data_IF_585961842648
#
_entry.id   IF_585961842648
#
_cell.length_a   1.000
_cell.length_b   1.000
_cell.length_c   1.000
_cell.angle_alpha   90.00
_cell.angle_beta   90.00
_cell.angle_gamma   90.00
#
_symmetry.space_group_name_H-M   'P 1'
#
loop_
_entity.id
_entity.type
_entity.pdbx_description
1 polymer ?
#
# COMPACT_ATOMS: atom_id res chain seq x y z
N UNK A 1 -5.89 47.27 28.67
CA UNK A 1 -4.70 46.11 28.09
C UNK A 1 -5.26 45.68 26.98
N UNK A 2 -5.01 45.97 25.68
CA UNK A 2 -5.46 45.72 24.47
C UNK A 2 -4.99 44.40 23.89
N UNK A 3 -5.80 43.17 23.27
CA UNK A 3 -5.53 41.68 22.94
C UNK A 3 -5.25 42.19 21.61
N UNK A 4 -4.10 41.60 21.32
CA UNK A 4 -3.22 41.81 20.01
C UNK A 4 -4.08 40.78 18.95
N UNK A 5 -4.59 40.72 18.20
CA UNK A 5 -5.27 39.58 16.70
C UNK A 5 -4.44 39.67 15.98
N UNK A 6 -3.98 38.20 16.07
CA UNK A 6 -3.01 37.58 14.93
C UNK A 6 -3.96 37.58 13.84
N UNK A 7 -3.24 38.49 12.66
CA UNK A 7 -3.79 38.18 11.15
C UNK A 7 -3.42 37.12 10.39
N UNK A 8 -4.34 35.93 10.43
CA UNK A 8 -4.25 34.83 9.70
C UNK A 8 -4.13 35.62 8.27
N UNK A 9 -2.81 35.42 7.98
CA UNK A 9 -2.68 35.51 5.41
C UNK A 9 -3.33 34.36 5.38
N UNK A 10 -4.14 34.26 4.75
CA UNK A 10 -4.55 33.50 3.41
C UNK A 10 -3.83 33.88 2.46
N UNK A 11 -2.79 32.94 1.85
CA UNK A 11 -2.70 33.18 0.51
C UNK A 11 -3.32 32.52 -0.38
N UNK A 12 -3.90 33.22 -1.01
CA UNK A 12 -4.81 32.70 -2.19
C UNK A 12 -3.64 31.38 -3.27
N UNK A 13 -4.45 30.29 -3.16
CA UNK A 13 -3.26 29.70 -4.08
C UNK A 13 -4.20 29.89 -5.56
N UNK A 14 -3.60 30.58 -6.18
CA UNK A 14 -3.77 30.72 -7.38
C UNK A 14 -3.75 28.94 -7.96
N UNK A 15 -4.56 28.77 -8.67
CA UNK A 15 -5.13 27.24 -9.02
C UNK A 15 -4.69 28.08 -10.38
N UNK A 16 -3.80 28.52 -11.52
CA UNK A 16 -3.75 28.54 -12.96
C UNK A 16 -3.99 27.23 -13.55
N UNK A 17 -5.34 27.47 -13.89
CA UNK A 17 -6.20 27.02 -14.97
C UNK A 17 -5.36 26.90 -16.39
N UNK A 18 -4.56 26.77 -16.87
CA UNK A 18 -4.15 26.70 -18.34
C UNK A 18 -4.96 26.21 -19.18
N UNK A 19 -5.67 27.12 -19.53
CA UNK A 19 -6.51 27.16 -20.93
C UNK A 19 -5.48 27.09 -21.93
N UNK A 20 -5.00 25.76 -22.60
CA UNK A 20 -5.11 26.12 -24.12
C UNK A 20 -5.86 26.46 -25.19
N UNK A 21 -6.06 27.79 -25.68
CA UNK A 21 -6.83 28.02 -26.89
C UNK A 21 -6.03 27.29 -28.08
N UNK A 22 -6.63 26.85 -28.49
CA UNK A 22 -6.43 26.67 -29.52
C UNK A 22 -6.66 27.03 -30.67
N UNK A 23 -5.72 27.53 -31.61
CA UNK A 23 -6.38 28.77 -32.94
C UNK A 23 -6.62 27.52 -33.92
N UNK A 24 -7.20 27.47 -34.56
CA UNK A 24 -7.75 26.77 -35.54
C UNK A 24 -6.74 27.49 -37.19
N UNK A 25 -6.56 26.14 -37.47
CA UNK A 25 -6.19 25.64 -39.02
C UNK A 25 -6.53 24.65 -39.64
N UNK A 26 -7.03 24.67 -40.59
CA UNK A 26 -7.47 23.57 -41.75
C UNK A 26 -6.50 22.62 -41.28
N UNK A 27 -7.10 21.81 -41.18
CA UNK A 27 -6.85 20.13 -41.77
C UNK A 27 -7.50 19.63 -40.93
N UNK A 28 -8.38 18.33 -40.82
CA UNK A 28 -9.43 17.75 -40.16
C UNK A 28 -8.98 16.10 -39.89
N UNK A 29 -7.73 15.92 -39.16
CA UNK A 29 -7.19 15.08 -38.61
C UNK A 29 -7.91 14.85 -37.32
N UNK A 30 -8.98 14.01 -37.23
CA UNK A 30 -9.45 13.66 -36.02
C UNK A 30 -9.19 12.19 -35.77
N UNK A 31 -8.67 12.35 -33.96
CA UNK A 31 -8.37 11.10 -33.50
C UNK A 31 -9.41 10.69 -32.37
N UNK A 32 -9.75 9.76 -33.18
CA UNK A 32 -11.14 8.39 -32.48
C UNK A 32 -10.15 7.44 -31.40
N UNK A 33 -10.52 7.68 -30.24
CA UNK A 33 -10.27 6.98 -28.95
C UNK A 33 -11.68 5.93 -28.66
N UNK A 34 -11.17 5.41 -28.65
CA UNK A 34 -12.46 3.62 -28.10
C UNK A 34 -12.14 2.93 -26.78
N UNK A 35 -12.44 3.10 -25.34
CA UNK A 35 -12.05 2.32 -24.33
C UNK A 35 -13.75 1.75 -23.80
N UNK A 36 -12.86 0.66 -23.24
CA UNK A 36 -14.29 0.17 -22.36
C UNK A 36 -14.10 0.55 -21.33
N UNK A 37 -15.36 1.08 -20.62
CA UNK A 37 -15.64 1.54 -19.13
C UNK A 37 -15.69 0.78 -18.19
N UNK A 38 -14.51 0.42 -17.42
CA UNK A 38 -14.45 -0.16 -16.33
C UNK A 38 -15.44 0.12 -14.99
N UNK A 39 -16.53 0.61 -14.70
CA UNK A 39 -17.21 0.68 -13.61
C UNK A 39 -16.44 0.91 -12.36
N UNK A 40 -16.36 1.40 -11.38
CA UNK A 40 -15.82 1.62 -10.27
C UNK A 40 -17.16 0.76 -9.60
N UNK A 41 -16.62 -0.81 -8.93
CA UNK A 41 -17.50 -1.40 -8.64
C UNK A 41 -17.78 -0.80 -7.08
N UNK A 42 -19.62 -0.91 -7.14
CA UNK A 42 -20.22 -0.94 -5.86
C UNK A 42 -19.33 -1.09 -4.59
N UNK A 43 -19.13 -0.51 -3.25
CA UNK A 43 -18.52 -0.68 -2.21
C UNK A 43 -19.07 -2.08 -1.92
N UNK A 44 -18.22 -3.14 -1.71
CA UNK A 44 -18.41 -4.51 -1.64
C UNK A 44 -18.12 -4.40 0.01
N UNK A 45 -18.84 -4.91 1.23
CA UNK A 45 -19.27 -5.41 1.60
C UNK A 45 -17.97 -6.39 2.45
N UNK A 46 -16.99 -6.20 3.55
CA UNK A 46 -15.63 -6.74 3.97
C UNK A 46 -15.87 -7.19 5.28
N UNK A 47 -15.33 -8.03 5.70
CA UNK A 47 -14.74 -8.26 6.93
C UNK A 47 -13.58 -8.08 7.03
N UNK A 48 -13.33 -7.58 8.20
CA UNK A 48 -11.62 -7.16 9.15
C UNK A 48 -11.36 -8.21 10.40
N UNK A 49 -10.46 -8.62 9.97
CA UNK A 49 -9.56 -9.50 10.89
C UNK A 49 -7.96 -8.86 11.42
N UNK A 50 -8.28 -8.40 12.71
CA UNK A 50 -6.96 -7.36 12.93
C UNK A 50 -6.20 -8.54 14.21
N UNK A 51 -5.06 -9.09 13.78
CA UNK A 51 -3.89 -9.57 14.43
C UNK A 51 -3.03 -8.71 14.90
N UNK A 52 -2.61 -8.85 16.55
CA UNK A 52 -1.72 -8.22 17.11
C UNK A 52 -0.28 -9.59 17.28
N UNK A 53 1.14 -9.40 16.88
CA UNK A 53 1.94 -9.81 17.37
C UNK A 53 2.07 -10.28 18.73
N UNK A 54 1.84 -11.17 19.26
CA UNK A 54 1.93 -11.82 20.76
C UNK A 54 3.15 -12.93 20.82
N UNK A 55 4.07 -11.89 21.00
CA UNK A 55 5.72 -12.69 21.44
C UNK A 55 6.46 -11.72 22.45
N UNK A 56 7.50 -12.17 23.07
CA UNK A 56 7.95 -11.61 24.08
C UNK A 56 8.98 -10.42 23.74
N UNK A 57 8.76 -10.10 22.17
CA UNK A 57 9.57 -8.80 21.81
C UNK A 57 8.96 -7.69 21.60
N UNK A 58 7.40 -7.86 21.52
CA UNK A 58 6.70 -7.21 21.48
C UNK A 58 6.01 -5.99 23.24
N UNK A 59 6.94 -6.64 24.07
CA UNK A 59 6.27 -6.53 25.43
C UNK A 59 7.16 -4.96 25.29
N UNK A 60 7.89 -4.67 24.83
CA UNK A 60 8.77 -3.35 25.02
C UNK A 60 7.93 -1.92 24.50
N UNK A 61 6.93 -2.14 23.09
CA UNK A 61 6.46 -1.38 22.75
C UNK A 61 4.82 -0.91 24.09
N UNK A 62 4.90 -1.56 25.19
CA UNK A 62 3.49 -1.04 25.81
C UNK A 62 3.94 -0.61 27.04
N UNK A 63 5.14 0.55 26.65
CA UNK A 63 5.71 1.49 28.03
C UNK A 63 4.65 2.98 27.52
N UNK A 64 4.93 3.50 28.80
CA UNK A 64 4.70 4.67 28.42
C UNK A 64 5.61 5.46 27.55
N UNK A 65 4.57 6.78 26.62
CA UNK A 65 4.75 7.40 25.98
C UNK A 65 5.84 6.59 24.27
N UNK A 66 4.49 5.50 24.21
CA UNK A 66 4.67 4.35 23.35
C UNK A 66 3.45 4.53 22.38
N UNK A 67 3.41 5.42 21.32
CA UNK A 67 2.20 5.28 19.93
C UNK A 67 1.79 4.23 20.02
N UNK A 68 2.25 2.44 19.88
CA UNK A 68 1.96 1.36 19.86
C UNK A 68 0.52 1.36 19.52
N UNK A 69 -0.02 1.45 20.99
CA UNK A 69 -1.59 1.13 21.30
C UNK A 69 -2.27 2.30 20.69
N UNK A 70 -2.23 3.41 20.54
CA UNK A 70 -2.49 4.30 20.09
C UNK A 70 -2.92 3.73 18.35
N UNK A 71 -1.73 3.85 17.98
CA UNK A 71 -2.15 3.47 16.40
C UNK A 71 -2.93 2.61 16.05
N UNK A 72 -2.62 0.88 16.96
CA UNK A 72 -3.70 0.10 16.96
C UNK A 72 -5.16 0.05 17.51
N UNK A 73 -5.35 1.48 18.30
CA UNK A 73 -6.52 1.63 18.84
C UNK A 73 -7.39 2.66 17.42
N UNK A 74 -6.85 3.55 17.38
CA UNK A 74 -7.19 4.49 15.70
C UNK A 74 -7.22 3.23 14.70
N UNK A 75 -6.53 2.76 14.13
CA UNK A 75 -6.89 2.68 12.99
C UNK A 75 -7.46 0.95 12.97
N UNK A 76 -7.93 0.04 13.78
CA UNK A 76 -9.04 -0.80 14.02
C UNK A 76 -10.51 -0.16 13.87
N UNK A 77 -10.49 0.73 14.71
CA UNK A 77 -11.88 1.72 15.05
C UNK A 77 -12.15 2.29 13.42
N UNK A 78 -11.39 3.27 12.85
CA UNK A 78 -11.42 3.78 11.41
C UNK A 78 -12.02 1.98 10.72
N UNK A 79 -11.51 1.18 10.68
CA UNK A 79 -11.56 -0.02 9.77
C UNK A 79 -12.44 -0.47 10.20
N UNK A 80 -13.34 -0.42 11.71
CA UNK A 80 -15.19 -0.71 12.16
C UNK A 80 -15.43 -0.09 11.60
N UNK A 81 -15.78 1.21 11.81
CA UNK A 81 -16.48 2.27 11.29
C UNK A 81 -17.05 1.72 9.31
N UNK A 82 -16.10 0.79 8.70
CA UNK A 82 -16.25 1.08 7.65
C UNK A 82 -16.24 -0.61 7.05
N UNK A 83 -16.06 -1.42 7.95
CA UNK A 83 -16.19 -3.42 7.61
C UNK A 83 -17.71 -3.55 8.29
N UNK A 84 -18.09 -4.83 7.55
CA UNK A 84 -19.59 -5.51 8.15
C UNK A 84 -19.24 -5.87 9.24
N UNK A 85 -17.80 -6.28 9.71
CA UNK A 85 -17.62 -7.42 10.78
C UNK A 85 -16.13 -6.95 10.94
N UNK A 86 -15.62 -6.46 12.46
CA UNK A 86 -14.33 -6.59 13.15
C UNK A 86 -13.70 -7.78 13.93
N UNK A 87 -12.72 -8.68 13.89
CA UNK A 87 -12.51 -9.48 14.43
C UNK A 87 -11.04 -9.41 14.85
N UNK A 88 -11.27 -9.20 16.60
CA UNK A 88 -9.61 -9.22 16.99
C UNK A 88 -9.20 -10.65 17.38
N UNK A 89 -7.86 -10.75 16.99
CA UNK A 89 -6.89 -12.10 17.46
C UNK A 89 -5.51 -11.09 17.79
N UNK A 90 -4.94 -11.93 19.17
CA UNK A 90 -3.29 -12.31 18.58
C UNK A 90 -2.72 -13.26 18.44
N UNK A 91 -1.54 -13.03 17.88
CA UNK A 91 -1.19 -14.19 16.93
C UNK A 91 0.49 -14.31 17.33
N UNK A 92 0.65 -16.08 17.33
CA UNK A 92 2.23 -16.36 18.02
C UNK A 92 2.59 -17.84 17.55
N UNK A 93 2.50 -18.49 18.00
CA UNK A 93 2.29 -20.05 17.22
C UNK A 93 1.18 -20.80 17.07
N UNK A 94 -0.27 -19.96 17.25
CA UNK A 94 -1.37 -20.19 17.02
C UNK A 94 -2.03 -18.68 16.85
N UNK A 95 -2.79 -18.93 16.44
CA UNK A 95 -4.18 -17.63 16.28
C UNK A 95 -5.03 -17.88 17.58
N UNK A 96 -5.52 -16.55 18.65
CA UNK A 96 -5.74 -16.78 19.88
C UNK A 96 -6.96 -15.33 19.55
N UNK A 97 -8.09 -15.93 19.48
CA UNK A 97 -9.17 -15.06 19.43
C UNK A 97 -9.39 -14.05 20.89
N UNK A 98 -9.96 -12.95 20.51
CA UNK A 98 -9.96 -11.80 21.44
C UNK A 98 -11.46 -11.45 21.28
N UNK A 99 -12.42 -11.79 22.68
CA UNK A 99 -14.01 -11.43 21.89
C UNK A 99 -14.53 -10.34 22.55
N UNK A 100 -13.72 -9.43 23.30
CA UNK A 100 -14.48 -7.83 23.75
C UNK A 100 -13.86 -7.25 22.75
N UNK A 101 -14.59 -5.45 23.12
CA UNK A 101 -14.35 -4.68 22.33
C UNK A 101 -12.88 -3.98 21.98
N UNK A 102 -12.11 -3.02 20.79
CA UNK A 102 -11.43 -2.90 20.51
C UNK A 102 -10.36 -1.76 21.53
N UNK A 103 -11.42 -1.36 22.69
CA UNK A 103 -11.02 -0.79 24.15
C UNK A 103 -9.92 -1.45 24.34
N UNK A 104 -10.94 -2.18 25.11
CA UNK A 104 -10.33 -4.23 25.80
C UNK A 104 -9.15 -4.45 25.47
N UNK A 105 -9.19 -5.17 24.08
CA UNK A 105 -8.22 -5.26 23.21
C UNK A 105 -6.90 -4.50 23.53
N UNK A 106 -7.02 -3.30 23.23
CA UNK A 106 -5.88 -2.49 23.49
C UNK A 106 -5.44 -2.08 24.72
N UNK A 107 -6.53 -2.00 26.08
CA UNK A 107 -5.81 -2.31 27.62
C UNK A 107 -5.38 -3.67 27.74
N UNK A 108 -5.94 -4.68 26.68
CA UNK A 108 -4.91 -6.00 27.28
C UNK A 108 -3.57 -6.23 26.91
N UNK A 109 -2.87 -5.53 26.45
CA UNK A 109 -1.39 -5.34 25.69
C UNK A 109 -0.69 -4.56 26.88
N UNK A 110 -0.51 -5.40 27.75
CA UNK A 110 0.83 -5.63 28.90
C UNK A 110 1.18 -6.52 28.81
N UNK A 111 3.01 -6.45 29.26
CA UNK A 111 3.45 -7.64 29.63
C UNK A 111 3.12 -8.65 30.33
N UNK A 112 2.17 -8.23 31.44
CA UNK A 112 1.74 -9.64 32.23
C UNK A 112 0.38 -10.34 31.55
N UNK A 113 -0.19 -9.25 31.15
CA UNK A 113 -1.41 -10.31 29.83
C UNK A 113 -0.73 -11.11 28.65
N UNK A 114 0.30 -10.17 28.13
CA UNK A 114 0.33 -10.94 26.99
C UNK A 114 1.16 -12.16 27.25
N UNK A 115 1.97 -12.44 27.97
CA UNK A 115 2.76 -13.53 28.66
C UNK A 115 1.39 -14.71 29.01
N UNK A 116 0.29 -14.29 29.41
CA UNK A 116 -0.82 -15.40 29.91
C UNK A 116 -2.35 -15.78 28.47
N UNK A 117 -2.30 -15.13 27.61
CA UNK A 117 -2.65 -15.40 26.46
C UNK A 117 -2.53 -16.28 25.51
N UNK A 118 -1.74 -17.35 25.66
CA UNK A 118 -1.69 -18.58 25.36
C UNK A 118 -0.34 -18.53 24.13
N UNK A 119 -0.23 -19.92 23.41
CA UNK A 119 0.68 -20.11 22.64
C UNK A 119 2.02 -20.38 23.01
N UNK A 120 3.09 -19.86 22.00
CA UNK A 120 4.53 -19.95 22.22
C UNK A 120 5.43 -18.35 21.97
N UNK A 121 5.10 -17.54 23.31
CA UNK A 121 5.76 -16.31 22.90
C UNK A 121 7.08 -16.03 22.78
N UNK A 122 7.64 -17.44 22.21
CA UNK A 122 9.32 -17.15 22.45
C UNK A 122 9.80 -17.46 20.88
N UNK A 123 9.40 -18.20 20.20
CA UNK A 123 9.41 -18.08 19.11
C UNK A 123 8.56 -17.33 17.60
N UNK A 124 9.00 -16.28 16.95
CA UNK A 124 8.55 -15.88 16.35
C UNK A 124 9.05 -16.30 14.56
N UNK A 125 7.92 -17.23 14.07
CA UNK A 125 8.66 -17.41 12.85
C UNK A 125 7.40 -16.90 11.96
N UNK A 126 7.45 -15.58 11.04
CA UNK A 126 6.69 -14.61 10.73
C UNK A 126 6.31 -15.49 9.04
N UNK A 127 7.12 -16.33 8.62
CA UNK A 127 5.82 -16.70 7.54
C UNK A 127 5.19 -17.84 7.88
N UNK A 128 5.24 -18.37 9.15
CA UNK A 128 4.27 -19.63 9.90
C UNK A 128 3.11 -18.46 9.73
N UNK A 129 3.47 -17.22 11.00
CA UNK A 129 2.31 -16.14 11.39
C UNK A 129 1.70 -15.69 9.58
N UNK A 130 2.53 -15.49 8.73
CA UNK A 130 1.91 -14.80 7.78
C UNK A 130 0.98 -15.74 6.95
N UNK A 131 1.60 -17.06 6.90
CA UNK A 131 1.13 -18.45 6.52
C UNK A 131 -0.55 -18.72 7.22
N UNK A 132 -0.81 -18.32 8.49
CA UNK A 132 -2.12 -18.10 9.81
C UNK A 132 -2.52 -17.26 9.04
N UNK A 133 -2.44 -16.18 9.25
CA UNK A 133 -2.80 -14.89 8.41
C UNK A 133 -4.19 -15.22 7.42
N UNK A 134 -3.62 -15.80 6.13
CA UNK A 134 -3.57 -15.46 4.57
C UNK A 134 -4.69 -16.74 4.82
N UNK A 135 -4.37 -18.07 5.43
CA UNK A 135 -5.05 -18.89 5.71
C UNK A 135 -6.55 -19.09 6.01
N UNK A 136 -6.54 -17.76 6.87
CA UNK A 136 -7.83 -17.80 7.31
C UNK A 136 -8.85 -16.84 6.72
N UNK A 137 -8.29 -16.31 5.84
CA UNK A 137 -9.11 -15.16 4.89
C UNK A 137 -9.82 -16.14 3.81
N UNK A 138 -10.69 -15.04 3.33
CA UNK A 138 -11.89 -15.24 2.28
C UNK A 138 -11.83 -14.11 1.43
N UNK A 139 -12.44 -13.97 0.15
CA UNK A 139 -12.21 -13.10 -1.21
C UNK A 139 -13.06 -11.85 -0.68
N UNK A 140 -13.48 -11.54 0.62
CA UNK A 140 -14.09 -10.36 1.39
C UNK A 140 -13.38 -9.96 2.99
N UNK A 141 -12.57 -10.65 2.91
CA UNK A 141 -11.34 -10.47 4.24
C UNK A 141 -10.61 -9.54 4.22
N UNK A 142 -10.09 -8.56 4.87
CA UNK A 142 -9.03 -7.66 4.82
C UNK A 142 -8.54 -7.89 5.84
N UNK A 143 -6.80 -8.92 6.25
CA UNK A 143 -6.61 -8.90 7.41
C UNK A 143 -5.39 -7.74 7.92
N UNK A 144 -5.74 -7.35 8.85
CA UNK A 144 -4.45 -6.78 9.65
C UNK A 144 -3.66 -6.96 10.36
N UNK A 145 -2.23 -7.45 10.08
CA UNK A 145 -1.39 -8.11 10.85
C UNK A 145 -0.13 -7.07 11.24
N UNK A 146 -0.07 -7.41 12.83
CA UNK A 146 0.95 -6.21 13.53
C UNK A 146 2.40 -6.80 14.19
N UNK A 147 3.55 -6.87 13.51
CA UNK A 147 4.42 -7.31 14.28
C UNK A 147 6.21 -6.38 14.33
N UNK A 148 6.79 -6.89 15.09
CA UNK A 148 8.24 -5.60 15.05
C UNK A 148 8.85 -6.99 14.05
N UNK A 149 9.04 -7.48 13.13
CA UNK A 149 9.05 -8.40 12.21
C UNK A 149 10.51 -8.67 12.77
N UNK A 150 10.57 -8.97 13.80
CA UNK A 150 11.92 -9.54 14.14
C UNK A 150 12.20 -11.39 14.58
N UNK A 151 13.47 -11.92 13.65
CA UNK A 151 13.18 -13.11 13.14
C UNK A 151 14.30 -13.79 14.55
N UNK A 152 13.81 -14.90 15.10
CA UNK A 152 14.44 -15.73 15.82
C UNK A 152 15.86 -16.55 15.22
N UNK A 153 16.80 -15.90 14.80
CA UNK A 153 18.50 -16.30 14.05
C UNK A 153 19.09 -16.98 15.06
N UNK A 154 19.79 -17.92 14.75
CA UNK A 154 20.66 -19.01 15.28
C UNK A 154 21.91 -18.16 15.10
N UNK A 155 23.09 -17.88 16.27
CA UNK A 155 24.58 -17.34 16.18
C UNK A 155 24.89 -17.80 15.17
N UNK A 156 25.42 -16.80 14.36
CA UNK A 156 26.73 -17.10 12.95
C UNK A 156 25.96 -17.99 11.92
N UNK A 157 24.52 -17.68 11.91
CA UNK A 157 23.99 -18.43 10.74
C UNK A 157 23.06 -17.43 9.51
N UNK A 158 22.85 -16.04 9.97
CA UNK A 158 22.20 -15.21 9.49
C UNK A 158 21.60 -15.22 8.00
N UNK A 159 22.87 -15.15 7.21
CA UNK A 159 23.12 -14.83 6.30
C UNK A 159 21.86 -16.24 5.18
N UNK A 160 22.30 -17.79 5.97
CA UNK A 160 21.16 -18.86 5.19
C UNK A 160 19.69 -18.87 6.02
N UNK A 161 19.46 -18.68 7.15
CA UNK A 161 18.45 -18.51 7.58
C UNK A 161 17.54 -17.28 7.79
N UNK A 162 17.74 -16.32 6.99
CA UNK A 162 17.55 -14.89 6.31
C UNK A 162 16.99 -15.45 4.69
N UNK A 163 17.67 -15.87 4.34
CA UNK A 163 17.50 -16.10 2.39
C UNK A 163 16.46 -17.50 3.20
N UNK A 164 16.45 -18.41 4.10
CA UNK A 164 15.30 -19.34 3.87
C UNK A 164 14.42 -18.72 4.05
N UNK A 165 14.30 -17.88 4.91
CA UNK A 165 12.83 -17.20 5.67
C UNK A 165 12.01 -16.21 4.15
N UNK A 166 12.96 -15.39 3.41
CA UNK A 166 12.86 -14.95 2.30
C UNK A 166 11.56 -16.41 1.04
N UNK A 167 12.72 -17.29 1.30
CA UNK A 167 12.15 -18.42 0.11
C UNK A 167 10.81 -18.79 0.74
N UNK A 168 10.54 -18.89 1.76
CA UNK A 168 9.28 -19.17 2.65
C UNK A 168 8.23 -18.17 2.58
N UNK A 169 8.92 -16.98 2.73
CA UNK A 169 7.44 -16.40 2.64
C UNK A 169 7.34 -15.98 0.86
N UNK A 170 8.29 -16.14 0.15
CA UNK A 170 7.89 -16.31 -1.55
C UNK A 170 7.03 -17.33 -1.77
N UNK A 171 7.37 -18.95 -1.06
CA UNK A 171 6.43 -19.48 -1.57
C UNK A 171 4.75 -19.19 -0.63
N UNK A 172 4.95 -19.03 0.71
CA UNK A 172 3.01 -18.44 1.16
C UNK A 172 2.60 -17.78 0.31
N UNK A 173 3.18 -16.35 -0.34
CA UNK A 173 2.44 -15.57 -1.23
C UNK A 173 2.55 -16.50 -2.87
N UNK A 174 3.28 -16.83 -2.80
CA UNK A 174 3.02 -17.37 -4.48
C UNK A 174 1.44 -18.48 -4.42
N UNK A 175 1.25 -19.34 -2.76
CA UNK A 175 0.57 -19.82 -2.96
C UNK A 175 -0.80 -19.46 -2.70
N UNK A 176 -1.04 -18.14 -1.97
CA UNK A 176 -2.02 -17.05 -1.56
C UNK A 176 -2.25 -16.52 -3.24
N UNK A 177 -1.33 -16.09 -3.79
CA UNK A 177 -1.61 -15.26 -5.32
C UNK A 177 -2.31 -16.58 -6.29
N UNK A 178 -2.66 -17.85 -5.89
CA UNK A 178 -2.77 -18.90 -6.94
C UNK A 178 -4.36 -18.81 -6.64
N UNK A 179 -4.65 -18.87 -5.12
CA UNK A 179 -6.16 -19.00 -4.75
C UNK A 179 -6.89 -17.64 -4.71
N UNK A 180 -6.36 -16.35 -4.47
CA UNK A 180 -6.73 -14.97 -4.10
C UNK A 180 -5.73 -14.17 -5.27
N UNK A 181 -6.28 -14.07 -7.04
CA UNK A 181 -5.47 -13.86 -8.30
C UNK A 181 -5.32 -12.36 -7.70
N UNK A 182 -6.19 -11.28 -6.78
CA UNK A 182 -6.38 -10.09 -6.54
C UNK A 182 -5.81 -10.28 -5.52
N UNK A 183 -4.98 -10.69 -4.91
CA UNK A 183 -4.47 -10.66 -3.06
C UNK A 183 -3.94 -9.02 -3.66
N UNK A 184 -3.86 -8.20 -2.73
CA UNK A 184 -2.90 -7.18 -2.86
C UNK A 184 -2.34 -7.09 -0.78
N UNK A 185 -1.22 -6.27 -1.23
CA UNK A 185 -0.18 -6.54 0.73
C UNK A 185 0.51 -5.06 0.72
N UNK A 186 -0.23 -4.52 1.55
CA UNK A 186 0.54 -3.10 1.89
C UNK A 186 1.59 -3.33 3.17
N UNK A 187 2.32 -2.60 3.52
CA UNK A 187 3.11 -2.75 4.83
C UNK A 187 3.30 -1.56 4.52
N UNK A 188 3.27 -0.84 6.26
CA UNK A 188 3.46 0.13 6.78
C UNK A 188 4.64 0.14 7.91
N UNK A 189 5.85 0.92 7.51
CA UNK A 189 6.86 0.58 8.61
C UNK A 189 6.31 1.82 9.45
N UNK A 190 6.26 1.58 10.72
CA UNK A 190 5.89 2.63 12.12
C UNK A 190 7.57 2.69 12.63
N UNK A 191 7.26 4.24 13.50
CA UNK A 191 8.21 4.11 14.90
C UNK A 191 7.72 4.25 16.15
N UNK A 192 7.94 3.52 17.08
CA UNK A 192 6.86 3.76 18.47
C UNK A 192 8.43 3.76 19.47
N UNK A 193 8.54 4.20 20.41
CA UNK A 193 8.95 4.04 21.75
C UNK A 193 8.89 2.66 22.38
N UNK A 194 10.16 2.24 22.43
CA UNK A 194 10.56 0.77 23.15
C UNK A 194 11.02 1.02 24.38
N UNK A 195 10.44 0.26 25.26
CA UNK A 195 11.10 0.08 26.84
C UNK A 195 11.21 -1.38 27.29
N UNK A 196 12.13 -1.81 27.20
CA UNK A 196 12.14 -3.59 27.13
C UNK A 196 13.24 -4.42 26.83
N UNK A 197 12.82 -5.83 26.92
CA UNK A 197 14.37 -6.45 26.56
C UNK A 197 14.41 -6.32 24.99
N UNK A 198 15.45 -6.53 24.43
CA UNK A 198 15.73 -6.63 23.50
C UNK A 198 16.52 -7.72 22.75
N UNK A 199 15.93 -8.69 21.72
CA UNK A 199 16.12 -10.13 21.58
C UNK A 199 17.34 -9.61 20.67
N UNK A 200 18.64 -9.85 20.29
CA UNK A 200 19.79 -9.71 19.81
C UNK A 200 20.07 -11.38 18.98
N UNK A 201 19.82 -11.50 18.24
CA UNK A 201 20.52 -12.87 17.73
C UNK A 201 22.10 -13.52 18.21
N UNK A 202 21.95 -14.42 18.87
CA UNK A 202 23.09 -14.82 19.54
C UNK A 202 23.53 -14.55 20.86
N UNK A 203 22.94 -13.41 21.50
CA UNK A 203 23.36 -12.61 22.61
C UNK A 203 22.16 -12.84 23.80
N UNK A 204 22.40 -12.71 25.00
CA UNK A 204 21.75 -11.95 26.08
C UNK A 204 20.91 -10.93 25.91
N UNK A 205 19.59 -11.11 26.37
CA UNK A 205 18.63 -10.29 26.03
C UNK A 205 19.00 -8.74 26.91
N UNK A 206 18.90 -8.07 26.06
CA UNK A 206 19.39 -6.40 26.74
C UNK A 206 18.46 -5.58 26.83
N UNK A 207 18.30 -4.91 28.01
CA UNK A 207 17.42 -3.80 28.32
C UNK A 207 17.45 -2.84 27.66
N UNK A 208 16.80 -1.86 27.10
CA UNK A 208 17.05 -1.04 26.32
C UNK A 208 16.00 0.50 26.34
N UNK A 209 15.77 1.37 26.00
CA UNK A 209 14.90 2.31 25.85
C UNK A 209 15.41 3.07 24.93
N UNK A 210 13.97 3.23 23.67
CA UNK A 210 14.85 3.83 21.91
C UNK A 210 13.69 4.06 21.65
N UNK A 211 13.60 4.50 20.26
CA UNK A 211 12.93 4.40 19.19
C UNK A 211 12.88 3.42 18.57
N UNK A 212 12.11 2.18 17.98
CA UNK A 212 12.05 1.03 17.21
C UNK A 212 11.26 1.07 15.86
N UNK A 213 11.01 0.52 14.95
CA UNK A 213 10.67 0.31 14.26
C UNK A 213 9.65 -1.32 14.10
N UNK A 214 8.33 -0.71 14.21
CA UNK A 214 7.65 -1.85 14.08
C UNK A 214 7.05 -2.12 12.32
N UNK A 215 5.58 -2.76 11.90
CA UNK A 215 4.66 -3.13 10.88
C UNK A 215 3.82 -3.13 10.76
N UNK A 216 2.94 -2.86 10.45
CA UNK A 216 1.70 -3.22 9.53
C UNK A 216 0.98 -2.94 8.53
N UNK A 217 0.87 -5.01 8.40
CA UNK A 217 0.80 -4.92 7.36
C UNK A 217 -0.95 -5.24 6.88
N UNK A 218 -1.14 -4.96 5.78
CA UNK A 218 -2.23 -5.02 5.10
C UNK A 218 -2.78 -5.97 3.96
N UNK A 219 -3.34 -6.74 4.27
CA UNK A 219 -3.45 -8.49 3.22
C UNK A 219 -4.94 -8.14 2.99
N UNK A 220 -5.29 -8.46 1.74
CA UNK A 220 -6.58 -8.79 1.51
C UNK A 220 -6.90 -8.54 -0.21
N UNK A 221 -8.04 -8.43 -0.64
CA UNK A 221 -8.40 -7.83 -2.30
C UNK A 221 -7.89 -6.29 -2.93
N UNK A 222 -7.10 -6.35 -2.88
CA UNK A 222 -6.04 -5.16 -3.54
C UNK A 222 -6.78 -4.10 -3.98
N UNK A 223 -8.74 -4.70 -4.36
CA UNK A 223 -9.17 -3.42 -4.63
C UNK A 223 -10.09 -3.15 -3.03
N UNK A 224 -10.18 -3.95 -2.13
CA UNK A 224 -10.41 -4.09 -0.96
C UNK A 224 -9.32 -2.97 -0.21
N UNK A 225 -8.14 -3.25 -0.34
CA UNK A 225 -7.14 -2.04 -0.04
C UNK A 225 -7.50 -0.77 -0.40
N UNK A 226 -7.43 -0.86 -1.58
CA UNK A 226 -7.70 0.62 -2.21
C UNK A 226 -8.65 1.16 -1.83
N UNK A 227 -9.76 0.51 -1.32
CA UNK A 227 -11.20 1.42 -0.73
C UNK A 227 -10.47 1.16 0.45
N UNK A 228 -10.52 0.91 1.73
CA UNK A 228 -9.42 1.69 2.92
C UNK A 228 -8.60 2.85 2.37
N UNK A 229 -7.56 2.47 1.80
CA UNK A 229 -6.55 3.69 1.21
C UNK A 229 -7.79 5.02 0.80
N UNK A 230 -8.84 4.80 0.50
CA UNK A 230 -9.54 6.14 -0.21
C UNK A 230 -10.11 6.87 0.89
N UNK A 231 -10.84 5.84 2.12
CA UNK A 231 -11.47 6.11 3.55
C UNK A 231 -10.78 6.11 4.45
N UNK A 232 -10.05 5.54 5.18
CA UNK A 232 -9.25 5.59 6.11
C UNK A 232 -7.93 6.58 5.86
N UNK A 233 -7.34 6.33 4.79
CA UNK A 233 -5.98 6.87 4.38
C UNK A 233 -4.97 6.51 5.33
N UNK A 234 -3.75 7.32 5.24
CA UNK A 234 -2.59 7.20 6.22
C UNK A 234 -2.44 8.52 7.03
N UNK A 235 -3.04 9.45 6.85
CA UNK A 235 -3.06 10.89 7.51
C UNK A 235 -3.26 11.14 9.38
N UNK A 236 -3.84 10.17 9.81
CA UNK A 236 -4.04 9.86 10.66
C UNK A 236 -3.29 8.70 11.86
N UNK A 237 -2.46 7.82 10.79
CA UNK A 237 -1.34 6.82 11.41
C UNK A 237 -0.03 7.43 12.17
N UNK A 238 -0.63 7.80 13.09
CA UNK A 238 1.18 8.36 14.02
C UNK A 238 2.51 7.75 14.09
N UNK A 239 3.39 8.15 13.60
CA UNK A 239 4.91 7.90 13.24
C UNK A 239 4.84 7.03 12.47
N UNK A 240 3.99 7.18 11.58
CA UNK A 240 3.64 6.22 10.13
C UNK A 240 5.53 7.01 9.08
N UNK A 241 6.46 5.99 8.91
CA UNK A 241 7.58 6.29 8.17
C UNK A 241 7.83 6.36 6.84
N UNK A 242 7.36 4.88 6.59
CA UNK A 242 6.92 5.06 5.35
C UNK A 242 6.19 3.64 4.41
N UNK A 243 6.03 3.19 3.55
CA UNK A 243 5.21 2.38 2.46
C UNK A 243 5.74 1.68 1.83
N UNK A 244 5.12 0.36 1.56
CA UNK A 244 5.25 -0.24 0.49
C UNK A 244 4.27 -1.19 -0.04
N UNK A 245 3.31 -1.01 -1.46
CA UNK A 245 2.49 -2.02 -1.53
C UNK A 245 2.75 -2.85 -2.69
N UNK A 246 2.13 -4.20 -3.22
CA UNK A 246 2.15 -5.23 -3.93
C UNK A 246 0.76 -5.72 -4.39
N UNK A 247 0.60 -5.14 -5.36
CA UNK A 247 -0.64 -5.59 -6.14
C UNK A 247 -0.22 -6.50 -7.38
N UNK A 248 -1.15 -7.27 -7.70
CA UNK A 248 -1.54 -7.90 -9.22
C UNK A 248 -2.39 -7.36 -9.90
N UNK A 249 -2.00 -5.79 -10.37
CA UNK A 249 -3.60 -5.11 -10.95
C UNK A 249 -3.60 -5.64 -12.11
N UNK A 250 -5.06 -5.91 -12.24
CA UNK A 250 -5.54 -6.67 -13.63
C UNK A 250 -6.25 -5.57 -14.75
N UNK A 251 -6.63 -4.89 -14.23
CA UNK A 251 -7.69 -3.60 -14.22
C UNK A 251 -7.31 -2.69 -13.81
N UNK A 252 -7.51 -1.31 -14.66
CA UNK A 252 -7.02 -0.36 -14.14
C UNK A 252 -8.87 0.57 -14.61
N UNK A 253 -9.57 0.90 -13.36
CA UNK A 253 -10.80 1.17 -13.78
C UNK A 253 -10.23 3.13 -14.65
N UNK A 254 -10.91 3.81 -15.27
CA UNK A 254 -10.62 4.83 -16.16
C UNK A 254 -11.60 5.13 -17.27
N UNK A 255 -11.71 6.56 -17.56
CA UNK A 255 -12.75 7.73 -18.03
C UNK A 255 -11.73 8.49 -19.21
N UNK A 256 -11.94 8.62 -20.19
CA UNK A 256 -11.33 9.56 -21.06
C UNK A 256 -12.35 11.47 -21.00
N UNK A 257 -11.54 11.98 -20.41
CA UNK A 257 -12.43 13.31 -20.40
C UNK A 257 -12.02 14.50 -21.63
N UNK A 258 -13.40 14.70 -21.92
CA UNK A 258 -13.61 15.34 -23.46
C UNK A 258 -13.13 16.73 -22.92
N UNK A 259 -13.12 17.45 -24.24
CA UNK A 259 -12.94 18.74 -24.47
C UNK A 259 -13.15 19.94 -23.25
N UNK A 260 -14.35 19.38 -23.10
CA UNK A 260 -15.26 20.18 -21.73
C UNK A 260 -15.53 19.40 -20.81
N UNK A 261 -14.52 18.70 -20.19
CA UNK A 261 -14.35 17.96 -18.94
C UNK A 261 -15.39 16.92 -18.49
N UNK A 262 -16.38 16.62 -19.50
CA UNK A 262 -17.78 15.72 -19.21
C UNK A 262 -17.23 14.38 -19.99
N UNK A 263 -17.30 12.84 -18.78
CA UNK A 263 -16.70 11.74 -19.53
C UNK A 263 -17.88 11.57 -20.45
N UNK A 264 -17.15 10.84 -21.28
CA UNK A 264 -18.11 10.13 -22.38
C UNK A 264 -17.65 8.76 -22.90
N UNK A 265 -18.37 7.78 -23.81
CA UNK A 265 -18.06 6.31 -23.96
C UNK A 265 -17.34 6.80 -25.52
N UNK A 266 -16.87 7.74 -26.24
CA UNK A 266 -16.45 7.84 -27.67
C UNK A 266 -16.46 9.43 -27.58
N UNK A 267 -14.72 9.41 -27.89
CA UNK A 267 -14.13 11.12 -28.06
C UNK A 267 -13.79 10.77 -29.15
N UNK A 268 -13.93 11.82 -30.14
CA UNK A 268 -12.66 12.44 -31.26
C UNK A 268 -12.40 13.33 -30.75
N UNK A 269 -10.74 13.06 -30.67
CA UNK A 269 -10.05 14.63 -30.46
C UNK A 269 -10.23 15.20 -31.42
N UNK A 270 -10.72 16.32 -31.78
CA UNK A 270 -9.91 17.74 -32.26
C UNK A 270 -8.27 18.13 -32.39
N UNK A 271 -7.96 18.15 -34.18
CA UNK A 271 -6.82 18.89 -34.40
C UNK A 271 -5.95 18.22 -34.71
N UNK A 272 -5.38 18.31 -35.62
CA UNK A 272 -3.95 18.30 -35.94
C UNK A 272 -3.35 19.19 -37.16
N UNK A 273 -2.24 19.91 -37.15
CA UNK A 273 -1.31 20.01 -37.63
C UNK A 273 -0.55 19.22 -37.93
N UNK A 274 -0.28 18.64 -39.17
CA UNK A 274 0.78 17.43 -39.80
C UNK A 274 1.99 17.80 -38.74
N UNK A 275 2.37 16.63 -37.94
CA UNK A 275 3.45 16.73 -36.95
C UNK A 275 3.76 17.19 -35.46
N UNK A 276 2.08 17.73 -35.42
CA UNK A 276 1.64 18.33 -33.91
C UNK A 276 0.84 16.78 -33.30
N UNK A 277 1.27 17.05 -32.02
CA UNK A 277 0.93 16.22 -31.04
C UNK A 277 -0.49 16.71 -30.81
N UNK A 278 -1.51 15.30 -30.42
CA UNK A 278 -2.95 15.66 -30.07
C UNK A 278 -2.51 14.76 -28.84
N UNK A 279 -3.24 15.89 -27.74
CA UNK A 279 -3.51 15.25 -26.02
C UNK A 279 -4.82 15.29 -26.01
N UNK A 280 -4.67 14.34 -24.48
CA UNK A 280 -5.89 14.21 -24.43
C UNK A 280 -5.72 13.61 -22.86
N UNK A 281 -6.90 13.74 -21.68
CA UNK A 281 -6.70 13.43 -20.27
C UNK A 281 -7.56 12.47 -19.91
N UNK A 282 -7.07 11.51 -19.42
CA UNK A 282 -7.81 10.58 -18.80
C UNK A 282 -7.98 10.87 -17.19
N UNK A 283 -9.12 10.04 -16.80
CA UNK A 283 -9.06 10.23 -14.80
C UNK A 283 -8.70 8.28 -15.04
N UNK A 284 -8.40 8.09 -13.70
CA UNK A 284 -7.95 6.75 -13.52
C UNK A 284 -8.23 6.18 -12.04
N UNK A 285 -8.58 5.30 -11.81
CA UNK A 285 -8.87 4.67 -10.11
C UNK A 285 -6.99 4.03 -9.83
N UNK A 286 -6.42 4.70 -9.61
CA UNK A 286 -4.89 3.84 -9.49
C UNK A 286 -5.00 3.48 -7.80
N UNK A 287 -5.98 3.49 -7.26
CA UNK A 287 -6.14 3.12 -5.45
C UNK A 287 -5.78 1.34 -5.28
N UNK A 288 -6.04 0.89 -6.61
CA UNK A 288 -5.34 -0.41 -6.60
C UNK A 288 -4.42 -1.31 -7.01
N UNK A 289 -3.37 -0.28 -6.90
CA UNK A 289 -1.91 -0.21 -7.22
C UNK A 289 -1.59 -0.39 -5.96
N UNK A 290 -1.64 -0.13 -4.99
CA UNK A 290 -1.49 0.10 -3.80
C UNK A 290 0.19 0.75 -3.61
N UNK A 291 0.36 2.00 -4.51
CA UNK A 291 1.66 2.51 -4.84
C UNK A 291 1.21 4.13 -4.05
N UNK A 292 2.28 4.76 -3.34
CA UNK A 292 2.23 5.70 -2.62
C UNK A 292 1.86 6.93 -4.00
N UNK A 293 1.23 8.13 -3.72
CA UNK A 293 0.94 8.67 -4.72
C UNK A 293 2.33 9.48 -5.66
N UNK A 294 3.20 9.94 -4.32
CA UNK A 294 4.58 10.43 -4.72
C UNK A 294 5.41 9.19 -6.17
N UNK A 295 5.08 7.94 -5.82
CA UNK A 295 4.96 7.11 -7.11
C UNK A 295 4.64 7.02 -8.49
N UNK A 296 3.66 7.11 -7.93
CA UNK A 296 2.38 7.27 -9.26
C UNK A 296 2.32 8.83 -10.09
N UNK A 297 2.72 9.71 -9.16
CA UNK A 297 3.37 10.81 -9.77
C UNK A 297 4.68 10.69 -10.85
N UNK A 298 5.30 10.20 -10.67
CA UNK A 298 6.60 10.30 -11.32
C UNK A 298 6.04 9.20 -12.60
N UNK A 299 5.88 10.36 -14.46
CA UNK A 299 5.81 9.25 -15.10
C UNK A 299 6.67 8.44 -15.73
N UNK A 300 7.66 7.79 -15.24
CA UNK A 300 8.94 7.05 -15.61
C UNK A 300 8.68 5.38 -15.17
N UNK A 301 7.66 5.68 -14.14
CA UNK A 301 7.18 4.42 -13.53
C UNK A 301 5.93 4.21 -13.97
N UNK A 302 5.63 4.28 -15.45
CA UNK A 302 4.60 3.60 -16.11
C UNK A 302 5.51 3.03 -17.55
N UNK A 303 4.77 1.56 -18.06
CA UNK A 303 4.98 0.77 -18.93
C UNK A 303 3.74 1.60 -20.31
N UNK A 304 4.67 1.30 -21.17
CA UNK A 304 3.38 1.84 -22.34
C UNK A 304 3.93 0.85 -23.58
N UNK A 305 2.87 0.61 -23.94
CA UNK A 305 3.13 -0.90 -25.38
C UNK A 305 3.83 0.10 -26.60
N UNK A 306 3.36 1.43 -26.74
CA UNK A 306 3.94 2.03 -28.01
C UNK A 306 4.66 3.02 -27.65
N UNK A 307 5.70 3.61 -28.47
CA UNK A 307 6.26 4.77 -28.36
C UNK A 307 5.74 5.82 -28.57
N UNK A 308 4.38 5.72 -29.44
CA UNK A 308 3.68 6.85 -30.00
C UNK A 308 3.13 7.34 -28.86
N UNK A 309 2.96 6.66 -27.75
CA UNK A 309 2.25 7.58 -26.81
C UNK A 309 2.97 7.51 -25.42
N UNK A 310 3.45 9.32 -25.41
CA UNK A 310 3.59 9.75 -24.16
C UNK A 310 2.65 9.92 -22.90
N UNK A 311 3.15 9.89 -21.45
CA UNK A 311 2.50 10.70 -20.36
C UNK A 311 3.15 11.62 -19.98
N UNK A 312 2.37 12.71 -19.80
CA UNK A 312 2.97 13.68 -19.72
C UNK A 312 3.35 14.45 -18.20
N UNK A 313 1.90 13.86 -18.03
CA UNK A 313 1.84 14.53 -16.43
C UNK A 313 0.84 13.21 -15.94
N UNK A 314 0.90 12.91 -14.36
CA UNK A 314 0.08 12.45 -13.87
C UNK A 314 -0.07 13.02 -12.74
N UNK A 315 -1.57 13.31 -11.63
CA UNK A 315 -1.34 14.42 -11.06
C UNK A 315 -2.79 13.46 -10.35
N UNK A 316 -2.41 13.33 -8.80
CA UNK A 316 -3.68 13.03 -7.88
C UNK A 316 -5.02 14.27 -7.66
N UNK A 317 -5.87 13.78 -7.47
CA UNK A 317 -7.40 14.45 -7.75
C UNK A 317 -8.23 13.86 -6.58
N UNK A 318 -9.05 14.99 -6.10
CA UNK A 318 -9.59 15.25 -5.03
C UNK A 318 -11.47 14.12 -6.42
N UNK A 319 -11.92 12.99 -6.53
CA UNK A 319 -13.29 12.57 -7.08
C UNK A 319 -13.31 11.48 -6.30
N UNK A 320 -15.12 10.89 -6.20
CA UNK A 320 -15.58 10.07 -5.85
C UNK A 320 -15.35 8.63 -6.40
N UNK A 321 -14.36 8.73 -7.61
CA UNK A 321 -14.78 7.68 -8.75
C UNK A 321 -13.14 7.23 -8.75
N UNK A 322 -12.38 8.68 -9.43
CA UNK A 322 -11.11 8.57 -9.88
C UNK A 322 -10.13 8.93 -8.66
N UNK A 323 -9.01 8.41 -8.94
CA UNK A 323 -8.11 9.09 -7.74
C UNK A 323 -7.07 9.73 -8.40
N UNK A 324 -7.04 9.78 -9.92
CA UNK A 324 -5.53 10.38 -10.48
C UNK A 324 -6.14 10.54 -11.94
N UNK A 325 -5.59 11.45 -12.73
CA UNK A 325 -5.72 12.57 -13.88
C UNK A 325 -4.31 12.29 -14.66
N UNK A 326 -4.22 12.09 -15.91
CA UNK A 326 -3.28 11.68 -16.78
C UNK A 326 -3.21 11.95 -17.63
N UNK A 327 -2.39 13.51 -17.95
CA UNK A 327 -2.25 13.67 -19.65
C UNK A 327 -1.94 13.17 -20.11
N UNK A 328 -2.41 12.26 -21.52
CA UNK A 328 -1.26 11.48 -22.39
C UNK A 328 -1.15 12.47 -23.76
N UNK A 329 -0.52 12.11 -24.54
CA UNK A 329 -0.21 12.69 -25.97
C UNK A 329 0.23 11.36 -26.86
N UNK A 330 -0.27 11.57 -28.38
CA UNK A 330 -0.03 10.62 -29.00
C UNK A 330 0.74 11.53 -30.12
N UNK A 331 1.81 10.80 -30.69
CA UNK A 331 2.61 11.10 -31.93
C UNK A 331 2.04 10.56 -33.26
N UNK A 332 1.47 11.15 -34.26
CA UNK A 332 1.05 11.31 -35.60
C UNK A 332 -0.28 10.25 -36.00
N UNK A 333 -1.02 10.41 -36.39
CA UNK A 333 -2.18 9.08 -37.06
C UNK A 333 -2.19 7.77 -36.89
N UNK A 334 -1.30 7.14 -35.82
CA UNK A 334 -1.16 5.95 -35.68
C UNK A 334 -2.18 5.46 -35.38
N UNK A 335 -2.63 4.55 -35.86
CA UNK A 335 -3.81 3.54 -35.28
C UNK A 335 -3.05 2.72 -34.96
N UNK A 336 -3.50 2.33 -33.11
CA UNK A 336 -3.00 1.73 -32.26
C UNK A 336 -3.95 0.96 -31.37
N UNK A 337 -3.50 0.11 -30.33
CA UNK A 337 -4.12 -0.45 -29.25
C UNK A 337 -2.34 -0.34 -27.72
N UNK A 338 -3.20 0.76 -27.02
CA UNK A 338 -1.89 0.67 -25.93
C UNK A 338 -2.20 0.42 -24.80
N UNK A 339 -1.30 -0.08 -23.99
CA UNK A 339 -1.85 -0.79 -22.79
C UNK A 339 -1.19 0.11 -21.86
N UNK A 340 -1.35 0.70 -20.76
CA UNK A 340 -0.49 1.66 -19.71
C UNK A 340 -0.75 1.37 -18.77
N UNK A 341 0.30 0.60 -17.87
CA UNK A 341 0.56 -0.19 -16.73
C UNK A 341 1.24 0.44 -15.92
N UNK A 342 1.24 0.32 -14.35
CA UNK A 342 2.27 1.08 -13.19
C UNK A 342 3.14 -0.06 -13.44
N UNK A 343 4.36 0.63 -13.13
CA UNK A 343 5.53 -0.86 -13.17
C UNK A 343 5.33 -1.58 -11.56
N UNK A 344 6.07 -2.91 -11.90
CA UNK A 344 6.12 -3.35 -10.43
C UNK A 344 7.20 -2.78 -9.88
N UNK A 345 7.23 -1.99 -8.90
CA UNK A 345 8.27 -1.70 -7.86
C UNK A 345 8.89 -2.62 -7.65
N UNK A 346 10.60 -1.74 -7.36
CA UNK A 346 11.35 -2.86 -7.09
C UNK A 346 11.23 -2.30 -5.62
N UNK A 347 12.37 -2.91 -4.47
CA UNK A 347 11.75 -2.66 -3.33
C UNK A 347 12.60 -1.00 -2.94
N UNK A 348 11.67 -0.64 -2.26
CA UNK A 348 12.44 0.99 -2.00
C UNK A 348 13.30 0.86 -1.39
N UNK A 349 14.20 2.17 -1.34
CA UNK A 349 15.43 1.85 -0.52
C UNK A 349 15.56 2.02 0.90
N UNK A 350 13.96 2.86 1.42
CA UNK A 350 13.79 2.61 2.70
C UNK A 350 13.77 1.05 3.12
N UNK A 351 13.67 0.12 2.54
CA UNK A 351 13.60 -1.07 2.84
C UNK A 351 15.26 -1.57 3.31
N UNK A 352 15.85 -1.52 2.31
CA UNK A 352 16.90 -1.27 2.60
C UNK A 352 17.91 -0.76 3.66
N UNK A 353 17.53 0.70 3.52
CA UNK A 353 18.26 1.55 5.12
C UNK A 353 17.21 0.98 6.02
N UNK A 354 15.99 0.12 6.29
CA UNK A 354 15.75 -0.07 7.83
C UNK A 354 16.28 -1.63 7.86
N UNK A 355 17.04 -2.55 6.76
CA UNK A 355 17.51 -3.94 7.22
C UNK A 355 18.65 -3.65 7.71
N UNK A 356 18.88 -4.60 8.89
CA UNK A 356 20.09 -4.49 9.53
C UNK A 356 20.54 -6.49 8.62
N UNK A 357 21.58 -6.60 9.36
CA UNK A 357 22.19 -7.94 8.73
C UNK A 357 22.87 -8.33 10.05
N UNK A 358 23.07 -7.73 11.03
CA UNK A 358 23.90 -8.31 12.23
C UNK A 358 22.94 -7.70 13.67
N UNK A 359 21.50 -7.80 13.63
CA UNK A 359 20.44 -7.77 14.51
C UNK A 359 20.98 -6.19 15.32
N UNK A 360 22.67 -5.41 15.34
CA UNK A 360 23.10 -4.46 16.53
C UNK A 360 22.41 -2.92 16.27
N UNK A 361 21.51 -3.27 15.56
CA UNK A 361 21.49 -1.71 14.89
C UNK A 361 19.71 -1.27 16.12
N UNK A 362 19.15 -1.23 17.01
CA UNK A 362 18.51 -0.55 17.63
C UNK A 362 17.20 -0.04 16.33
N UNK A 363 18.02 0.89 15.66
CA UNK A 363 16.49 1.76 14.45
C UNK A 363 15.95 1.16 13.83
N UNK A 364 16.52 -0.61 13.28
CA UNK A 364 16.58 -1.47 12.11
C UNK A 364 15.91 -2.36 12.66
N UNK A 365 15.23 -3.52 11.52
CA UNK A 365 14.94 -4.74 11.65
C UNK A 365 15.95 -5.96 10.96
N UNK A 366 16.32 -6.55 11.59
CA UNK A 366 16.92 -7.81 11.31
C UNK A 366 16.21 -8.61 9.95
N UNK A 367 16.68 -8.61 9.01
CA UNK A 367 16.75 -9.34 7.53
C UNK A 367 14.88 -9.29 7.27
N UNK A 368 14.58 -7.97 7.20
CA UNK A 368 13.36 -7.49 7.09
C UNK A 368 13.36 -7.11 5.64
N UNK A 369 14.20 -6.73 4.82
CA UNK A 369 14.44 -6.94 3.40
C UNK A 369 14.33 -8.21 2.91
N UNK A 370 14.52 -9.37 3.40
CA UNK A 370 14.59 -10.23 2.87
C UNK A 370 12.70 -10.88 2.96
N UNK A 371 12.13 -10.84 4.16
CA UNK A 371 10.88 -10.54 4.60
C UNK A 371 10.23 -10.10 3.23
N UNK A 372 10.42 -8.83 3.11
CA UNK A 372 9.52 -8.22 2.19
C UNK A 372 10.07 -8.33 0.56
N UNK A 373 11.34 -8.73 0.26
CA UNK A 373 11.66 -9.05 -0.94
C UNK A 373 10.98 -10.48 -1.44
N UNK A 374 10.76 -11.49 -0.30
CA UNK A 374 10.01 -12.58 -0.46
C UNK A 374 9.14 -12.39 -1.08
N UNK A 375 7.87 -11.66 -0.42
CA UNK A 375 6.51 -10.73 -1.26
C UNK A 375 7.12 -10.55 -2.51
N UNK A 376 7.91 -9.59 -2.80
CA UNK A 376 8.09 -9.04 -4.09
C UNK A 376 8.49 -10.28 -5.25
N UNK A 377 9.91 -10.82 -5.04
CA UNK A 377 9.36 -12.15 -5.66
C UNK A 377 8.28 -13.12 -6.23
N UNK A 378 7.84 -13.06 -5.03
CA UNK A 378 6.04 -13.83 -5.23
C UNK A 378 5.54 -12.99 -6.27
N UNK A 379 4.93 -11.85 -5.91
CA UNK A 379 4.47 -11.01 -6.82
C UNK A 379 5.35 -10.95 -8.74
N UNK A 380 6.20 -10.73 -8.76
CA UNK A 380 7.25 -11.24 -9.97
C UNK A 380 6.83 -12.54 -10.61
N UNK A 381 6.66 -13.26 -10.13
CA UNK A 381 6.60 -14.54 -10.48
C UNK A 381 5.44 -14.54 -11.07
N UNK A 382 4.19 -14.32 -10.65
CA UNK A 382 3.33 -14.37 -10.98
C UNK A 382 2.19 -13.62 -12.15
N UNK A 383 3.31 -12.39 -12.00
CA UNK A 383 2.29 -10.77 -12.67
C UNK A 383 1.70 -11.19 -14.38
N UNK A 384 0.60 -10.87 -14.07
CA UNK A 384 -0.38 -10.94 -15.53
C UNK A 384 -0.74 -9.18 -15.10
N UNK A 385 0.26 -8.03 -15.31
CA UNK A 385 -0.53 -6.87 -15.38
C UNK A 385 -1.48 -6.42 -16.75
N UNK A 386 -2.57 -6.28 -16.78
CA UNK A 386 -3.26 -5.82 -17.45
C UNK A 386 -3.72 -3.90 -17.68
N UNK A 387 -3.54 -3.27 -16.87
CA UNK A 387 -3.61 -1.77 -17.16
C UNK A 387 -4.98 -0.91 -17.61
N UNK A 388 -4.13 0.24 -18.04
CA UNK A 388 -5.07 0.92 -18.61
C UNK A 388 -4.97 0.79 -20.52
N UNK A 389 -6.12 -0.12 -20.96
CA UNK A 389 -6.04 -0.09 -22.57
C UNK A 389 -6.87 0.85 -23.32
N UNK A 390 -6.71 1.45 -24.57
CA UNK A 390 -6.93 2.12 -25.01
C UNK A 390 -7.24 1.71 -26.58
N UNK A 391 -7.38 2.04 -27.66
CA UNK A 391 -7.43 1.95 -28.81
C UNK A 391 -7.34 2.89 -29.83
N UNK A 392 -6.70 3.47 -30.27
CA UNK A 392 -6.67 4.83 -30.83
C UNK A 392 -6.46 4.39 -32.40
N UNK A 393 -7.78 5.33 -32.97
CA UNK A 393 -8.24 5.25 -34.54
C UNK A 393 -7.73 5.87 -35.13
#
# INVERSE_FOLDING_TARGET
MPRKMLSRWLFPILVASVFFVSCGGNGDGKVNLSWKETASNAQKSFDVKFYVENSGSMNGYFCDGSSFKNVIHYYANELENIADTTSLFFLNSQVIPFKDDIDDYTLTMTPQTFDKLGGNTSSSSLDKMLGMVINNMNNSTVSVFVSDCILGVPYGQADKYFSIAKDNVKKVFVNALKKHRDLGVEIFCLNSRFKGKFYQYGKTPQQIDTQRPYYMWLIGSQKLLGEINRKVGTSGIENLVQQVGFSNCSVIPFTVVNEHGVPGNATSLSSRTKGKKAQFLIRADLSSTLQADLYLANTANYEKKSPLVAIQEVRKIENPVYTHEMVLSIFDNAQLDECIKVKTMELPQWVYDKNDMTGQNLKKTAGIKYIIGGIADAYKSILQQEGIKITIK
#
